data_IF_875641771899
#
_entry.id   IF_875641771899
#
_cell.length_a   1.000
_cell.length_b   1.000
_cell.length_c   1.000
_cell.angle_alpha   90.00
_cell.angle_beta   90.00
_cell.angle_gamma   90.00
#
_symmetry.space_group_name_H-M   'P 1'
#
loop_
_entity.id
_entity.type
_entity.pdbx_description
1 polymer ?
#
# COMPACT_ATOMS: atom_id res chain seq x y z
N UNK A 1 -11.05 4.48 -8.62
CA UNK A 1 -9.99 3.62 -7.36
C UNK A 1 -9.99 4.44 -6.20
N UNK A 2 -9.90 3.54 -5.29
CA UNK A 2 -9.73 3.92 -4.08
C UNK A 2 -8.22 4.11 -3.44
N UNK A 3 -8.29 5.35 -2.95
CA UNK A 3 -6.86 6.09 -2.49
C UNK A 3 -6.68 6.65 -1.54
N UNK A 4 -5.44 6.29 -0.47
CA UNK A 4 -5.67 7.50 0.71
C UNK A 4 -5.98 9.21 0.17
N UNK A 5 -5.36 9.49 -0.09
CA UNK A 5 -5.43 11.44 -0.36
C UNK A 5 -7.55 11.31 -0.49
N UNK A 6 -7.85 10.30 -1.25
CA UNK A 6 -9.33 10.81 -1.71
C UNK A 6 -9.80 10.20 -0.12
N UNK A 7 -9.56 9.31 0.54
CA UNK A 7 -10.11 9.30 1.92
C UNK A 7 -10.06 9.69 3.04
N UNK A 8 -8.83 10.52 3.17
CA UNK A 8 -7.75 11.12 4.35
C UNK A 8 -8.99 12.02 5.26
N UNK A 9 -9.15 13.04 4.71
CA UNK A 9 -10.15 13.87 4.85
C UNK A 9 -11.80 13.46 5.20
N UNK A 10 -11.86 12.28 5.20
CA UNK A 10 -12.98 11.55 6.11
C UNK A 10 -13.22 10.86 6.90
N UNK A 11 -12.74 11.16 8.06
CA UNK A 11 -12.73 10.59 9.26
C UNK A 11 -13.76 9.06 9.23
N UNK A 12 -15.19 9.22 9.05
CA UNK A 12 -16.24 8.02 9.29
C UNK A 12 -15.19 6.55 7.74
N UNK A 13 -15.14 7.50 6.95
CA UNK A 13 -14.75 6.57 6.08
C UNK A 13 -12.98 6.00 5.62
N UNK A 14 -12.45 6.63 6.35
CA UNK A 14 -10.90 5.84 6.88
C UNK A 14 -10.96 5.34 7.45
N UNK A 15 -11.74 5.63 8.94
CA UNK A 15 -11.88 4.49 10.13
C UNK A 15 -12.85 3.29 9.57
N UNK A 16 -14.01 3.62 8.93
CA UNK A 16 -14.33 2.20 8.20
C UNK A 16 -13.33 1.21 7.61
N UNK A 17 -12.54 1.98 6.74
CA UNK A 17 -12.21 1.35 5.72
C UNK A 17 -11.26 0.59 6.84
N UNK A 18 -10.17 1.29 7.53
CA UNK A 18 -8.68 0.71 7.78
C UNK A 18 -8.88 0.72 9.44
N UNK A 19 -10.11 0.96 10.41
CA UNK A 19 -9.93 0.97 11.58
C UNK A 19 -9.69 1.68 12.22
N UNK A 20 -8.69 2.87 11.58
CA UNK A 20 -7.76 3.87 12.08
C UNK A 20 -8.04 5.24 12.11
N UNK A 21 -8.16 6.02 13.03
CA UNK A 21 -8.19 7.72 12.84
C UNK A 21 -6.81 7.94 12.16
N UNK A 22 -7.24 9.15 11.46
CA UNK A 22 -5.86 9.88 9.89
C UNK A 22 -4.43 10.06 10.98
N UNK A 23 -4.68 10.50 12.16
CA UNK A 23 -3.28 10.47 13.01
C UNK A 23 -2.72 9.37 13.27
N UNK A 24 -3.58 8.34 13.57
CA UNK A 24 -3.12 6.91 13.66
C UNK A 24 -2.16 6.33 12.65
N UNK A 25 -3.56 6.12 11.16
CA UNK A 25 -2.60 6.25 9.88
C UNK A 25 -1.26 7.04 9.58
N UNK A 26 -1.12 7.86 9.68
CA UNK A 26 -0.23 8.57 9.40
C UNK A 26 1.27 8.34 10.23
N UNK A 27 1.09 8.11 11.56
CA UNK A 27 2.14 7.53 11.91
C UNK A 27 2.00 6.34 12.03
N UNK A 28 1.09 5.19 11.99
CA UNK A 28 1.66 4.07 11.04
C UNK A 28 2.43 3.93 9.80
N UNK A 29 1.49 4.91 8.94
CA UNK A 29 2.19 5.07 7.50
C UNK A 29 3.91 5.13 7.50
N UNK A 30 4.41 5.90 8.88
CA UNK A 30 6.03 6.63 8.88
C UNK A 30 6.70 5.31 9.18
N UNK A 31 5.87 4.53 10.27
CA UNK A 31 6.88 3.27 10.40
C UNK A 31 6.86 1.97 9.27
N UNK A 32 5.84 2.06 8.71
CA UNK A 32 5.42 1.11 7.41
C UNK A 32 6.41 1.77 6.01
N UNK A 33 6.63 2.99 5.93
CA UNK A 33 7.57 3.55 4.88
C UNK A 33 8.97 2.70 5.09
N UNK A 34 9.98 2.90 6.39
CA UNK A 34 10.65 2.58 6.75
C UNK A 34 11.00 1.08 6.76
N UNK A 35 9.66 0.16 7.42
CA UNK A 35 10.10 -0.98 7.17
C UNK A 35 10.06 -1.60 5.83
N UNK A 36 8.95 -0.78 5.01
CA UNK A 36 9.19 -1.11 3.65
C UNK A 36 10.63 -1.43 2.95
N UNK A 37 11.44 0.13 3.01
CA UNK A 37 12.03 0.59 2.52
C UNK A 37 13.47 -0.48 2.98
N UNK A 38 13.83 -0.83 4.17
CA UNK A 38 14.28 -1.71 5.01
C UNK A 38 14.25 -3.28 4.22
N UNK A 39 12.97 -3.70 4.00
CA UNK A 39 12.69 -4.72 3.48
C UNK A 39 13.21 -4.54 2.23
N UNK A 40 12.96 -3.80 1.62
CA UNK A 40 13.63 -3.71 -0.23
C UNK A 40 14.78 -3.83 -0.05
N UNK A 41 15.48 -3.27 0.74
CA UNK A 41 17.42 -3.53 0.98
C UNK A 41 17.70 -4.65 1.02
N UNK A 42 17.12 -5.31 1.71
CA UNK A 42 17.24 -7.11 2.18
C UNK A 42 17.02 -7.32 0.72
N UNK A 43 15.77 -7.66 -0.36
CA UNK A 43 15.67 -8.37 -0.98
C UNK A 43 16.48 -8.01 -1.98
N UNK A 44 17.29 -6.59 -2.32
CA UNK A 44 18.50 -6.57 -2.72
C UNK A 44 19.70 -6.62 -2.78
N UNK A 45 20.18 -7.11 -1.40
CA UNK A 45 21.30 -7.82 -0.80
C UNK A 45 21.01 -9.28 -1.40
N UNK A 46 19.87 -9.83 -0.99
CA UNK A 46 19.98 -11.13 -1.56
C UNK A 46 19.73 -11.44 -2.92
N UNK A 47 19.55 -10.72 -3.83
CA UNK A 47 20.03 -10.92 -5.09
C UNK A 47 21.16 -11.56 -5.66
N UNK A 48 21.04 -12.69 -6.30
CA UNK A 48 22.31 -13.52 -7.47
C UNK A 48 22.71 -12.77 -8.28
N UNK A 49 22.14 -11.58 -9.17
CA UNK A 49 22.51 -10.60 -9.56
C UNK A 49 22.57 -9.43 -9.74
N UNK A 50 23.06 -8.37 -9.77
CA UNK A 50 22.90 -6.75 -9.28
C UNK A 50 21.41 -6.07 -10.51
N UNK A 51 20.65 -5.44 -10.15
CA UNK A 51 19.71 -4.86 -10.71
C UNK A 51 20.03 -4.36 -12.03
N UNK A 52 19.82 -4.55 -13.35
CA UNK A 52 20.00 -3.96 -14.28
C UNK A 52 18.91 -2.52 -14.51
N UNK A 53 18.12 -2.35 -13.88
CA UNK A 53 17.49 -0.96 -13.97
C UNK A 53 17.41 -0.03 -12.43
N UNK A 54 17.44 0.49 -12.13
CA UNK A 54 17.00 1.68 -10.76
C UNK A 54 15.46 1.05 -10.01
N UNK A 55 15.76 1.16 -8.98
CA UNK A 55 14.57 0.49 -8.24
C UNK A 55 13.48 2.31 -8.86
N UNK A 56 12.43 1.22 -8.80
CA UNK A 56 11.00 1.52 -9.61
C UNK A 56 11.16 1.89 -11.16
N UNK A 57 12.19 1.32 -11.77
CA UNK A 57 12.58 1.17 -13.03
C UNK A 57 11.58 0.47 -14.17
N UNK A 58 10.73 -0.26 -13.47
CA UNK A 58 10.00 -1.24 -14.73
C UNK A 58 8.51 -0.57 -14.63
N UNK A 59 7.41 -1.54 -15.06
CA UNK A 59 6.16 -0.91 -15.29
C UNK A 59 5.88 0.23 -13.72
N UNK A 60 5.04 1.19 -13.64
CA UNK A 60 4.29 1.89 -12.42
C UNK A 60 3.52 0.96 -11.87
N UNK A 61 3.24 0.78 -10.47
CA UNK A 61 2.53 0.26 -10.22
C UNK A 61 1.16 0.75 -10.01
N UNK A 62 0.04 0.41 -9.83
CA UNK A 62 -1.47 0.71 -9.90
C UNK A 62 -1.81 1.79 -8.09
N UNK A 63 -0.34 1.06 -7.41
CA UNK A 63 -0.78 1.54 -5.82
C UNK A 63 0.91 2.46 -6.09
N UNK A 64 0.97 3.44 -6.35
CA UNK A 64 2.26 4.03 -6.43
C UNK A 64 2.95 4.37 -4.51
N UNK A 65 2.17 4.91 -3.81
CA UNK A 65 2.60 5.72 -2.47
C UNK A 65 2.61 4.94 -1.69
N UNK A 66 3.30 4.90 -0.37
CA UNK A 66 3.43 4.25 0.76
C UNK A 66 1.68 4.22 1.35
N UNK A 67 1.49 5.16 1.49
CA UNK A 67 -0.46 5.12 1.79
C UNK A 67 -1.07 4.68 1.29
N UNK A 68 -0.62 4.79 -0.16
CA UNK A 68 -2.00 4.19 -0.68
C UNK A 68 -1.51 2.17 -0.50
N UNK A 69 -0.24 1.93 -0.44
CA UNK A 69 0.16 0.49 -0.04
C UNK A 69 -0.39 0.10 1.26
N UNK A 70 -0.38 0.86 2.28
CA UNK A 70 -0.47 0.44 3.91
C UNK A 70 -2.45 0.33 3.73
N UNK A 71 -3.19 1.84 2.77
CA UNK A 71 -4.31 1.41 2.48
C UNK A 71 -4.78 0.13 1.98
N UNK A 72 -4.45 -0.18 0.94
CA UNK A 72 -4.44 -1.99 0.97
C UNK A 72 -4.32 -2.97 1.49
N UNK A 73 -3.52 -2.96 2.39
CA UNK A 73 -3.08 -3.86 3.41
C UNK A 73 -4.00 -3.71 4.58
N UNK A 74 -4.32 -2.55 5.07
CA UNK A 74 -5.36 -2.04 5.71
C UNK A 74 -6.91 -2.25 5.93
N UNK A 75 -7.55 -2.34 4.39
CA UNK A 75 -8.60 -2.49 3.76
C UNK A 75 -8.80 -4.37 3.79
N UNK A 76 -7.91 -4.54 3.59
CA UNK A 76 -7.45 -6.60 3.42
C UNK A 76 -8.04 -7.02 5.28
N UNK A 77 -7.33 -6.11 5.86
CA UNK A 77 -7.67 -6.89 7.62
C UNK A 77 -8.46 -6.41 8.10
N UNK A 78 -8.99 -5.43 7.36
CA UNK A 78 -10.46 -5.09 8.04
C UNK A 78 -11.53 -5.21 7.18
N UNK A 79 -11.92 -5.81 6.23
CA UNK A 79 -12.72 -5.85 5.82
C UNK A 79 -12.81 -7.31 5.56
N UNK A 80 -12.26 -8.25 5.28
CA UNK A 80 -12.01 -9.29 4.64
C UNK A 80 -12.13 -9.94 3.02
N UNK A 81 -12.08 -8.61 2.30
CA UNK A 81 -12.80 -8.46 1.03
C UNK A 81 -12.21 -9.74 0.09
N UNK A 82 -12.50 -10.78 -0.40
CA UNK A 82 -12.45 -11.69 -1.55
C UNK A 82 -11.38 -10.99 -2.59
N UNK A 83 -10.49 -11.14 -3.54
CA UNK A 83 -9.43 -10.75 -4.04
C UNK A 83 -9.90 -9.99 -5.35
N UNK A 84 -11.22 -10.23 -5.81
CA UNK A 84 -11.95 -9.53 -7.11
C UNK A 84 -12.18 -8.45 -6.20
N UNK A 85 -13.06 -7.58 -5.84
CA UNK A 85 -13.13 -6.74 -4.53
C UNK A 85 -12.32 -5.89 -4.42
N UNK A 86 -11.24 -6.52 -3.32
CA UNK A 86 -9.75 -5.85 -3.50
C UNK A 86 -9.58 -5.51 -4.61
N UNK A 87 -9.46 -5.86 -5.55
CA UNK A 87 -8.46 -5.26 -6.87
C UNK A 87 -9.63 -4.46 -7.79
N UNK A 88 -11.10 -4.72 -7.44
CA UNK A 88 -12.12 -3.46 -8.02
C UNK A 88 -12.16 -2.22 -7.61
N UNK A 89 -11.62 -2.12 -6.11
CA UNK A 89 -11.22 -0.99 -5.42
C UNK A 89 -9.81 -0.31 -5.83
N UNK A 90 -9.16 -1.12 -5.87
CA UNK A 90 -7.97 -0.58 -5.76
C UNK A 90 -7.42 -0.34 -7.67
N UNK A 91 -8.29 -1.09 -7.88
CA UNK A 91 -8.13 -0.57 -9.76
C UNK A 91 -7.15 -1.98 -10.31
N UNK A 92 -6.69 -2.74 -9.92
CA UNK A 92 -6.69 -3.53 -10.30
C UNK A 92 -7.03 -5.03 -11.22
N UNK A 93 -6.48 -5.70 -11.96
CA UNK A 93 -7.15 -6.33 -12.97
C UNK A 93 -6.46 -7.51 -12.59
N UNK A 94 -7.38 -9.02 -12.44
CA UNK A 94 -6.63 -10.25 -12.57
C UNK A 94 -6.79 -10.48 -13.89
N UNK A 95 -5.61 -11.16 -14.40
CA UNK A 95 -5.54 -11.96 -15.44
C UNK A 95 -6.33 -13.36 -15.68
#
# INVERSE_FOLDING_TARGET
MLNYAKVADKPNMLRALTGLTKEAFEKLAQAFAQAYEEHLDELDRQREKPRQRRRGGGRKSAIPTIEDKLLFILVYFRLYPIQIVQGFLFGLSQP
#
